data_IF_063806887956
#
_entry.id   IF_063806887956
#
_cell.length_a   1.000
_cell.length_b   1.000
_cell.length_c   1.000
_cell.angle_alpha   90.00
_cell.angle_beta   90.00
_cell.angle_gamma   90.00
#
_symmetry.space_group_name_H-M   'P 1'
#
loop_
_entity.id
_entity.type
_entity.pdbx_description
1 polymer ?
#
# COMPACT_ATOMS: atom_id res chain seq x y z
N UNK A 1 -5.09 -28.97 12.52
CA UNK A 1 -4.77 -27.38 13.08
C UNK A 1 -3.57 -27.10 12.38
N UNK A 2 -3.41 -26.19 11.31
CA UNK A 2 -2.31 -25.65 11.58
C UNK A 2 -1.67 -25.01 12.60
N UNK A 3 -0.62 -25.16 12.86
CA UNK A 3 0.11 -24.29 14.68
C UNK A 3 0.09 -22.69 13.87
N UNK A 4 0.04 -22.59 12.59
CA UNK A 4 0.04 -21.15 12.19
C UNK A 4 -1.35 -20.64 12.64
N UNK A 5 -2.53 -20.82 12.82
CA UNK A 5 -3.89 -20.33 12.92
C UNK A 5 -3.79 -20.02 14.52
N UNK A 6 -2.78 -20.86 15.44
CA UNK A 6 -2.38 -20.84 17.08
C UNK A 6 -1.45 -18.81 17.10
N UNK A 7 -1.26 -19.08 16.33
CA UNK A 7 -0.13 -17.68 16.60
C UNK A 7 -1.16 -16.35 17.19
N UNK A 8 -0.81 -15.88 18.32
CA UNK A 8 -1.48 -14.49 18.80
C UNK A 8 -1.90 -13.28 18.08
N UNK A 9 -0.37 -13.25 16.98
CA UNK A 9 -0.67 -11.84 16.28
C UNK A 9 -1.90 -12.46 15.18
N UNK A 10 -1.45 -13.71 14.29
CA UNK A 10 -2.42 -13.90 13.38
C UNK A 10 -3.73 -14.15 13.92
N UNK A 11 -4.24 -14.70 15.13
CA UNK A 11 -5.38 -14.57 16.00
C UNK A 11 -6.02 -13.24 15.86
N UNK A 12 -5.19 -12.50 16.31
CA UNK A 12 -5.29 -10.86 16.53
C UNK A 12 -5.52 -10.62 15.09
N UNK A 13 -4.84 -10.24 14.65
CA UNK A 13 -5.22 -10.16 12.99
C UNK A 13 -6.46 -10.50 12.09
N UNK A 14 -6.40 -11.72 12.11
CA UNK A 14 -7.92 -12.32 12.13
C UNK A 14 -9.20 -11.82 12.79
N UNK A 15 -9.29 -12.02 13.79
CA UNK A 15 -9.81 -11.39 14.64
C UNK A 15 -10.51 -9.87 14.24
N UNK A 16 -9.56 -8.89 13.93
CA UNK A 16 -9.46 -7.44 14.02
C UNK A 16 -10.42 -7.49 12.41
N UNK A 17 -9.54 -8.51 11.59
CA UNK A 17 -10.42 -8.02 9.91
C UNK A 17 -11.63 -8.91 9.97
N UNK A 18 -11.96 -9.78 9.88
CA UNK A 18 -13.46 -10.52 10.95
C UNK A 18 -14.54 -9.11 11.19
N UNK A 19 -14.50 -8.37 12.11
CA UNK A 19 -15.05 -7.43 13.02
C UNK A 19 -14.89 -6.18 11.87
N UNK A 20 -13.71 -5.82 10.71
CA UNK A 20 -13.58 -4.54 10.65
C UNK A 20 -14.71 -4.86 8.71
N UNK A 21 -15.04 -6.32 8.75
CA UNK A 21 -15.95 -6.78 7.61
C UNK A 21 -17.10 -6.83 7.97
N UNK A 22 -17.24 -7.40 9.28
CA UNK A 22 -18.60 -7.46 9.61
C UNK A 22 -18.97 -5.60 9.48
N UNK A 23 -18.35 -4.73 10.32
CA UNK A 23 -18.85 -3.44 10.40
C UNK A 23 -18.86 -2.73 8.93
N UNK A 24 -18.09 -3.24 7.69
CA UNK A 24 -18.16 -2.45 6.52
C UNK A 24 -19.78 -3.28 5.82
N UNK A 25 -19.88 -4.45 5.92
CA UNK A 25 -20.68 -5.21 5.46
C UNK A 25 -22.03 -4.38 5.74
N UNK A 26 -22.49 -4.18 7.30
CA UNK A 26 -23.51 -3.68 7.38
C UNK A 26 -23.41 -2.03 6.86
N UNK A 27 -22.57 -1.36 6.61
CA UNK A 27 -22.18 0.17 5.91
C UNK A 27 -22.69 -0.34 4.28
N UNK A 28 -22.09 -1.65 4.17
CA UNK A 28 -22.73 -1.63 2.50
C UNK A 28 -24.06 -1.57 2.35
N UNK A 29 -25.16 -2.40 3.09
CA UNK A 29 -26.38 -2.31 2.95
C UNK A 29 -26.99 -1.07 3.30
N UNK A 30 -26.42 -0.35 4.12
CA UNK A 30 -27.50 0.95 4.22
C UNK A 30 -26.71 2.09 2.84
N UNK A 31 -25.59 1.61 2.45
CA UNK A 31 -24.89 2.48 1.52
C UNK A 31 -26.04 2.64 0.03
N UNK A 32 -26.50 0.89 -0.25
CA UNK A 32 -27.26 0.94 -1.23
C UNK A 32 -28.44 1.52 -1.25
N UNK A 33 -29.28 1.88 -0.10
CA UNK A 33 -29.85 2.39 0.28
C UNK A 33 -30.08 3.99 -0.18
N UNK A 34 -29.34 4.46 0.95
CA UNK A 34 -28.61 5.43 0.63
C UNK A 34 -28.44 6.47 -0.71
N UNK A 35 -27.81 5.29 -1.69
CA UNK A 35 -27.28 5.97 -3.22
C UNK A 35 -29.53 5.93 -3.75
N UNK A 36 -29.63 4.98 -3.70
CA UNK A 36 -30.93 5.02 -4.10
C UNK A 36 -31.89 5.89 -4.41
N UNK A 37 -31.73 6.87 -2.73
CA UNK A 37 -32.99 7.23 -2.37
C UNK A 37 -32.40 8.70 -2.09
N UNK A 38 -30.94 9.17 -1.97
CA UNK A 38 -30.95 10.51 -1.98
C UNK A 38 -31.09 11.27 -2.90
N UNK A 39 -31.68 12.52 -1.82
CA UNK A 39 -32.17 13.86 -2.63
C UNK A 39 -32.01 15.14 -1.83
N UNK A 40 -30.80 15.73 -1.75
CA UNK A 40 -30.47 17.01 -0.50
C UNK A 40 -31.71 18.21 -0.46
N UNK A 41 -31.93 18.29 -2.23
CA UNK A 41 -33.19 19.46 -1.89
C UNK A 41 -34.67 18.97 -1.48
N UNK A 42 -34.93 17.51 -1.22
CA UNK A 42 -36.10 17.16 -0.09
C UNK A 42 -36.05 17.15 1.20
N UNK A 43 -36.89 18.50 1.31
CA UNK A 43 -36.90 18.67 2.70
C UNK A 43 -38.09 17.87 3.20
N UNK A 44 -38.24 16.40 3.47
CA UNK A 44 -39.37 15.45 4.26
C UNK A 44 -38.60 14.90 5.28
N UNK A 45 -39.65 14.39 6.35
CA UNK A 45 -39.02 13.77 7.01
C UNK A 45 -37.94 12.30 6.79
N UNK A 46 -38.33 11.63 5.69
CA UNK A 46 -37.49 10.97 5.43
C UNK A 46 -36.26 10.59 5.24
N UNK A 47 -35.72 12.12 4.55
CA UNK A 47 -34.90 12.33 3.87
C UNK A 47 -33.86 12.87 5.15
N UNK A 48 -34.84 13.55 6.15
CA UNK A 48 -33.92 13.90 7.21
C UNK A 48 -33.49 12.80 8.12
N UNK A 49 -34.44 11.72 7.97
CA UNK A 49 -33.72 9.99 8.59
C UNK A 49 -32.70 9.83 8.01
N UNK A 50 -32.77 9.83 6.46
CA UNK A 50 -31.87 9.36 6.03
C UNK A 50 -30.33 10.17 6.18
N UNK A 51 -30.42 11.25 5.94
CA UNK A 51 -29.20 12.39 6.34
C UNK A 51 -28.41 11.54 7.98
N UNK A 52 -29.09 11.76 9.07
CA UNK A 52 -28.89 10.84 9.83
C UNK A 52 -27.95 9.50 10.06
N UNK A 53 -28.97 8.88 8.99
CA UNK A 53 -28.28 7.51 8.69
C UNK A 53 -27.02 7.58 7.90
N UNK A 54 -26.37 8.33 7.00
CA UNK A 54 -25.95 8.51 6.03
C UNK A 54 -24.63 8.95 7.25
N UNK A 55 -25.02 10.03 8.01
CA UNK A 55 -23.99 10.50 9.05
C UNK A 55 -23.08 9.01 9.73
N UNK A 56 -24.29 8.35 10.15
CA UNK A 56 -23.70 7.11 11.08
C UNK A 56 -22.93 6.43 9.53
N UNK A 57 -23.05 6.07 9.05
CA UNK A 57 -22.51 5.57 7.88
C UNK A 57 -21.21 5.60 7.36
N UNK A 58 -21.29 6.91 7.36
CA UNK A 58 -19.55 7.62 6.61
C UNK A 58 -18.88 7.29 8.20
N UNK A 59 -19.49 7.16 9.54
CA UNK A 59 -18.43 7.25 10.45
C UNK A 59 -17.65 5.53 10.59
N UNK A 60 -18.58 4.73 10.68
CA UNK A 60 -18.63 3.34 9.91
C UNK A 60 -17.52 2.87 9.66
N UNK A 61 -17.98 3.43 8.18
CA UNK A 61 -16.64 3.57 7.38
C UNK A 61 -14.97 3.73 7.36
N UNK A 62 -15.73 5.24 8.08
CA UNK A 62 -13.99 6.25 7.69
C UNK A 62 -13.19 5.29 8.85
N UNK A 63 -14.07 4.80 10.55
CA UNK A 63 -13.02 4.32 10.76
C UNK A 63 -12.33 2.71 10.72
N UNK A 64 -13.71 1.85 10.18
CA UNK A 64 -13.29 0.91 9.56
C UNK A 64 -11.56 0.92 8.69
N UNK A 65 -11.77 1.87 7.61
CA UNK A 65 -11.04 2.03 6.44
C UNK A 65 -9.56 2.71 7.35
N UNK A 66 -9.73 3.46 8.15
CA UNK A 66 -8.39 3.65 8.88
C UNK A 66 -7.80 2.65 9.51
N UNK A 67 -8.77 1.95 10.13
CA UNK A 67 -8.34 0.94 10.99
C UNK A 67 -7.43 -0.33 9.76
N UNK A 68 -7.74 0.06 8.89
CA UNK A 68 -7.46 -1.52 7.25
C UNK A 68 -6.16 -1.06 7.10
N UNK A 69 -5.87 0.69 7.03
CA UNK A 69 -4.71 1.26 7.07
C UNK A 69 -3.32 0.81 8.04
N UNK A 70 -3.55 0.96 9.37
CA UNK A 70 -2.84 0.47 10.26
C UNK A 70 -2.38 -1.03 10.56
N UNK A 71 -3.73 -1.92 9.76
CA UNK A 71 -3.74 -3.39 9.89
C UNK A 71 -3.07 -3.89 8.60
N UNK A 72 -2.13 -2.90 7.65
CA UNK A 72 -1.00 -2.99 6.97
C UNK A 72 0.21 -3.24 7.19
N UNK A 73 1.05 -2.73 8.11
CA UNK A 73 2.12 -2.98 8.80
C UNK A 73 2.19 -4.30 9.81
N UNK A 74 0.83 -4.17 10.46
CA UNK A 74 0.35 -5.05 11.38
C UNK A 74 0.47 -6.49 10.45
N UNK A 75 -0.07 -6.43 9.64
CA UNK A 75 -0.25 -8.11 8.50
C UNK A 75 1.30 -8.13 8.40
N UNK A 76 2.40 -7.39 7.79
CA UNK A 76 3.48 -7.61 7.75
C UNK A 76 4.39 -7.79 8.98
N UNK A 77 4.14 -7.77 9.69
CA UNK A 77 4.94 -7.71 11.16
C UNK A 77 4.69 -9.08 11.52
N UNK A 78 3.23 -9.58 11.60
CA UNK A 78 2.49 -10.78 11.72
C UNK A 78 3.58 -12.18 11.13
N UNK A 79 3.19 -11.87 9.46
CA UNK A 79 4.19 -12.28 8.61
C UNK A 79 5.24 -12.43 8.95
N UNK A 80 5.96 -11.75 9.40
CA UNK A 80 7.47 -11.80 9.42
C UNK A 80 7.95 -12.90 11.22
N UNK A 81 7.12 -12.11 11.82
CA UNK A 81 7.09 -13.50 12.98
C UNK A 81 6.76 -14.95 12.59
N UNK A 82 5.94 -15.34 11.81
CA UNK A 82 5.48 -16.81 11.40
C UNK A 82 6.60 -17.29 10.75
N UNK A 83 8.02 -16.63 10.09
CA UNK A 83 8.98 -17.18 9.77
C UNK A 83 9.73 -17.87 10.54
N UNK A 84 9.31 -17.56 11.81
CA UNK A 84 10.21 -18.80 13.04
C UNK A 84 9.66 -19.81 12.98
N UNK A 85 8.34 -20.12 12.42
CA UNK A 85 7.43 -21.11 12.51
C UNK A 85 7.42 -21.94 11.22
N UNK A 86 7.69 -21.62 10.36
CA UNK A 86 7.47 -22.07 9.24
C UNK A 86 9.30 -22.60 8.49
N UNK A 87 9.63 -23.79 8.31
CA UNK A 87 10.76 -23.95 7.91
C UNK A 87 11.55 -23.39 6.22
N UNK A 88 12.49 -23.02 6.72
CA UNK A 88 13.35 -22.58 5.47
C UNK A 88 13.09 -21.28 5.51
N UNK A 89 11.52 -20.42 5.64
CA UNK A 89 11.73 -18.93 6.21
C UNK A 89 12.34 -18.57 6.93
N UNK A 90 13.37 -17.47 6.55
CA UNK A 90 14.21 -16.36 6.83
C UNK A 90 14.00 -14.75 7.49
N UNK A 91 12.64 -14.81 6.60
CA UNK A 91 11.90 -13.49 7.06
C UNK A 91 10.53 -13.55 5.71
N UNK A 92 9.31 -12.45 6.35
CA UNK A 92 8.45 -12.40 5.87
C UNK A 92 8.59 -12.50 4.41
N UNK A 93 9.56 -12.68 3.19
CA UNK A 93 9.62 -12.88 2.16
C UNK A 93 9.05 -14.29 1.57
N UNK A 94 10.12 -15.56 2.35
CA UNK A 94 9.74 -16.80 2.69
C UNK A 94 8.19 -17.01 2.55
N UNK A 95 7.91 -16.49 3.67
CA UNK A 95 6.56 -16.86 4.44
C UNK A 95 5.10 -16.77 3.17
N UNK A 96 5.54 -15.13 2.66
CA UNK A 96 4.76 -14.47 1.31
C UNK A 96 4.73 -15.42 0.13
N UNK A 97 6.01 -16.24 0.11
CA UNK A 97 5.93 -17.03 -1.25
C UNK A 97 5.40 -18.67 -0.97
N UNK A 98 5.67 -18.73 0.56
CA UNK A 98 4.57 -20.20 0.68
C UNK A 98 3.62 -20.83 0.25
N UNK A 99 2.60 -20.04 -1.22
CA UNK A 99 1.68 -20.42 -2.01
C UNK A 99 1.52 -19.56 -2.60
N UNK A 100 0.43 -19.97 -3.86
CA UNK A 100 -0.12 -18.92 -4.75
C UNK A 100 -0.46 -17.90 -4.08
N UNK A 101 -1.27 -17.81 -3.30
CA UNK A 101 -2.07 -16.84 -2.70
C UNK A 101 -1.15 -15.24 -2.02
N UNK A 102 -0.08 -15.41 -1.77
CA UNK A 102 0.21 -14.33 -1.00
C UNK A 102 0.90 -13.16 -1.70
N UNK A 103 1.78 -13.51 -2.58
CA UNK A 103 1.94 -12.19 -3.38
C UNK A 103 0.87 -11.71 -4.25
N UNK A 104 -0.63 -12.38 -4.48
CA UNK A 104 -1.43 -11.61 -4.79
C UNK A 104 -2.13 -11.02 -3.74
N UNK A 105 -2.35 -11.55 -2.29
CA UNK A 105 -2.31 -11.01 -1.15
C UNK A 105 -2.08 -9.33 -0.78
N UNK A 106 -0.72 -9.53 -0.59
CA UNK A 106 -0.50 -8.30 -0.73
C UNK A 106 -0.38 -7.33 -1.65
N UNK A 107 -0.77 -7.64 -2.64
CA UNK A 107 -0.32 -6.99 -3.89
C UNK A 107 -2.31 -6.34 -3.89
N UNK A 108 -3.01 -6.69 -3.96
CA UNK A 108 -4.30 -6.19 -3.23
C UNK A 108 -4.69 -5.61 -2.27
N UNK A 109 -3.64 -6.01 -1.04
CA UNK A 109 -3.82 -5.24 0.11
C UNK A 109 -3.01 -3.55 -0.46
N UNK A 110 -2.22 -3.77 -0.87
CA UNK A 110 -1.29 -2.45 -1.65
C UNK A 110 -2.39 -1.24 -2.20
N UNK A 111 -3.30 -1.91 -3.14
CA UNK A 111 -4.05 -1.15 -3.57
C UNK A 111 -5.64 -0.72 -3.19
N UNK A 112 -5.87 -1.71 -1.96
CA UNK A 112 -6.86 -1.00 -0.96
C UNK A 112 -6.58 0.21 0.03
N UNK A 113 -4.86 -0.09 0.23
CA UNK A 113 -4.60 1.28 0.78
C UNK A 113 -4.78 2.45 0.32
N UNK A 114 -4.56 2.45 -1.07
CA UNK A 114 -4.35 3.57 -2.28
C UNK A 114 -5.95 3.97 -2.49
N UNK A 115 -6.69 3.37 -3.01
CA UNK A 115 -8.20 3.27 -2.33
C UNK A 115 -8.77 3.79 -1.95
N UNK A 116 -8.78 3.60 -0.28
CA UNK A 116 -9.27 4.28 1.00
C UNK A 116 -8.87 5.19 0.98
N UNK A 117 -7.56 5.97 1.00
CA UNK A 117 -7.05 6.98 1.07
C UNK A 117 -7.45 8.09 -0.25
N UNK A 118 -7.68 7.39 -1.62
CA UNK A 118 -8.58 8.55 -2.16
C UNK A 118 -9.88 8.65 -1.86
N UNK A 119 -10.74 7.27 -0.98
CA UNK A 119 -12.10 7.72 -0.27
C UNK A 119 -12.27 8.71 1.18
N UNK A 120 -10.89 8.72 1.60
CA UNK A 120 -10.61 9.70 2.96
C UNK A 120 -10.86 11.25 2.76
N UNK A 121 -10.14 11.65 1.23
CA UNK A 121 -9.35 12.70 0.66
C UNK A 121 -11.35 12.84 0.20
N UNK A 122 -12.08 12.19 -0.63
CA UNK A 122 -13.31 12.86 -1.02
C UNK A 122 -14.20 12.79 -0.07
N UNK A 123 -14.47 11.89 0.90
CA UNK A 123 -15.19 12.01 2.47
C UNK A 123 -14.62 13.93 3.02
N UNK A 124 -13.53 14.07 3.52
CA UNK A 124 -12.92 15.23 3.36
C UNK A 124 -13.41 16.67 2.62
N UNK A 125 -13.28 16.33 1.56
CA UNK A 125 -13.99 17.70 0.54
C UNK A 125 -15.54 17.45 0.46
N UNK A 126 -16.31 16.63 0.86
CA UNK A 126 -17.80 16.38 1.08
C UNK A 126 -17.76 17.42 1.94
N UNK A 127 -17.66 16.98 3.57
CA UNK A 127 -17.84 17.73 4.87
C UNK A 127 -17.57 18.62 4.73
N UNK A 128 -16.89 19.56 3.48
CA UNK A 128 -16.56 20.83 4.10
C UNK A 128 -17.59 21.34 2.66
N UNK A 129 -18.71 21.14 2.26
CA UNK A 129 -19.54 21.63 1.30
C UNK A 129 -20.98 21.30 2.10
N UNK A 130 -21.77 22.13 1.74
CA UNK A 130 -22.83 22.20 2.58
C UNK A 130 -24.16 21.77 2.02
N UNK A 131 -24.01 21.25 0.60
CA UNK A 131 -24.35 20.53 -0.07
C UNK A 131 -24.47 19.21 -0.27
N UNK A 132 -23.43 18.63 0.56
CA UNK A 132 -23.10 17.25 0.41
C UNK A 132 -22.61 17.09 -0.90
N UNK A 133 -22.22 17.56 -1.97
CA UNK A 133 -22.66 17.12 -3.48
C UNK A 133 -21.81 15.84 -4.02
N UNK A 134 -20.85 15.28 -3.21
CA UNK A 134 -20.23 14.27 -3.56
C UNK A 134 -20.83 12.68 -3.01
N UNK A 135 -22.29 13.32 -1.77
CA UNK A 135 -22.39 11.98 -1.10
C UNK A 135 -22.73 10.61 -2.02
N UNK A 136 -23.55 10.37 -3.12
CA UNK A 136 -23.23 9.20 -3.74
C UNK A 136 -22.31 8.96 -4.57
N UNK A 137 -21.23 9.71 -5.22
CA UNK A 137 -19.92 9.18 -5.72
C UNK A 137 -19.47 8.51 -4.85
N UNK A 138 -18.97 8.57 -3.39
CA UNK A 138 -18.58 8.70 -2.14
C UNK A 138 -19.00 7.14 -2.15
N UNK A 139 -19.96 6.75 -1.97
CA UNK A 139 -20.86 5.79 -1.61
C UNK A 139 -20.55 4.51 -2.89
N UNK A 140 -20.67 5.00 -3.79
CA UNK A 140 -20.55 4.22 -4.94
C UNK A 140 -19.16 3.93 -5.43
N UNK A 141 -17.72 4.77 -4.66
CA UNK A 141 -16.38 4.23 -4.68
C UNK A 141 -16.21 3.57 -3.48
N UNK A 142 -16.92 3.28 -2.06
CA UNK A 142 -17.23 2.80 -1.08
C UNK A 142 -17.71 1.22 -1.49
N UNK A 143 -18.99 0.81 -2.25
CA UNK A 143 -19.18 -0.10 -2.90
C UNK A 143 -18.20 -0.85 -3.41
N UNK A 144 -17.04 -0.13 -4.66
CA UNK A 144 -16.75 -0.60 -5.24
C UNK A 144 -15.40 -1.30 -4.05
N UNK A 145 -14.38 -0.08 -3.13
CA UNK A 145 -13.48 -0.72 -2.16
C UNK A 145 -13.84 -2.13 -1.27
N UNK A 146 -15.00 -1.81 -1.01
CA UNK A 146 -15.71 -3.17 -0.35
C UNK A 146 -16.05 -4.56 -0.73
N UNK A 147 -15.99 -4.60 -2.43
CA UNK A 147 -15.96 -6.07 -3.33
C UNK A 147 -14.18 -6.26 -3.05
N UNK A 148 -13.54 -4.93 -2.98
CA UNK A 148 -12.07 -5.20 -3.20
C UNK A 148 -11.78 -6.23 -1.66
N UNK A 149 -12.17 -5.76 -0.77
CA UNK A 149 -11.78 -5.94 0.50
C UNK A 149 -12.76 -7.13 1.21
N UNK A 150 -13.80 -7.81 0.37
CA UNK A 150 -14.30 -8.67 0.47
C UNK A 150 -13.54 -10.04 -0.56
N UNK A 151 -12.85 -10.11 -1.34
CA UNK A 151 -11.94 -10.65 -2.10
C UNK A 151 -10.43 -10.76 -1.37
N UNK A 152 -10.17 -10.10 -0.25
CA UNK A 152 -8.83 -9.77 0.14
C UNK A 152 -8.82 -10.39 1.61
N UNK A 153 -10.21 -10.31 1.71
CA UNK A 153 -10.50 -11.34 3.01
C UNK A 153 -10.56 -12.80 2.50
N UNK A 154 -10.94 -13.16 1.70
CA UNK A 154 -10.90 -14.44 1.69
C UNK A 154 -9.94 -14.95 0.80
N UNK A 155 -9.13 -13.91 0.36
CA UNK A 155 -7.59 -14.55 -0.20
C UNK A 155 -6.68 -14.58 1.37
N UNK A 156 -7.18 -13.81 2.31
CA UNK A 156 -6.14 -13.91 3.96
C UNK A 156 -6.58 -14.99 4.32
N UNK A 157 -8.21 -15.92 4.63
CA UNK A 157 -8.78 -17.28 4.89
C UNK A 157 -7.82 -18.45 3.91
N UNK A 158 -7.73 -18.40 2.82
CA UNK A 158 -7.31 -19.02 1.97
C UNK A 158 -5.66 -18.94 2.11
N UNK A 159 -5.00 -18.01 2.32
CA UNK A 159 -3.74 -17.93 2.29
C UNK A 159 -3.43 -18.31 3.57
N UNK A 160 -3.70 -18.13 4.58
CA UNK A 160 -3.25 -18.65 6.25
C UNK A 160 -3.72 -19.91 6.10
N UNK A 161 -4.77 -20.44 5.87
CA UNK A 161 -5.06 -22.08 5.97
C UNK A 161 -4.42 -22.79 4.69
N UNK A 162 -3.75 -22.86 3.77
CA UNK A 162 -3.10 -23.35 2.99
C UNK A 162 -1.54 -23.41 2.74
N UNK A 163 -0.89 -22.45 4.06
CA UNK A 163 0.48 -22.75 4.17
C UNK A 163 0.88 -23.89 5.20
N UNK A 164 1.88 -24.48 4.68
CA UNK A 164 2.50 -26.28 4.79
C UNK A 164 3.36 -25.61 5.69
N UNK A 165 3.25 -26.11 7.32
CA UNK A 165 4.18 -26.46 8.00
C UNK A 165 5.68 -27.39 7.92
N UNK A 166 5.31 -28.47 7.09
CA UNK A 166 5.83 -29.61 7.30
C UNK A 166 7.20 -29.33 5.77
N UNK A 167 7.00 -28.71 4.59
CA UNK A 167 7.29 -28.32 3.51
C UNK A 167 8.25 -27.65 3.87
N UNK A 168 9.58 -27.24 3.88
CA UNK A 168 10.38 -26.01 3.55
C UNK A 168 10.24 -24.90 2.47
N UNK A 169 9.72 -23.65 2.66
CA UNK A 169 9.45 -22.50 1.86
C UNK A 169 11.19 -22.23 1.39
N UNK A 170 11.42 -21.72 0.63
CA UNK A 170 12.46 -20.78 -0.27
C UNK A 170 13.11 -19.72 0.67
N UNK A 171 13.92 -19.37 0.56
CA UNK A 171 14.40 -18.17 1.48
C UNK A 171 14.42 -17.19 1.09
N UNK A 172 14.58 -15.64 0.97
CA UNK A 172 14.53 -14.89 0.77
C UNK A 172 15.95 -14.42 -0.34
N UNK A 173 16.84 -14.88 0.01
CA UNK A 173 18.58 -15.33 -1.09
C UNK A 173 18.58 -16.09 -2.20
N UNK A 174 17.51 -17.13 -2.00
CA UNK A 174 16.97 -17.66 -3.94
C UNK A 174 15.74 -16.99 -4.37
N UNK A 175 15.40 -16.26 -3.75
CA UNK A 175 14.35 -15.58 -4.30
C UNK A 175 14.50 -14.16 -4.85
N UNK A 176 15.38 -13.69 -4.32
CA UNK A 176 16.16 -12.24 -4.06
C UNK A 176 17.81 -12.06 -4.73
N UNK A 177 18.08 -13.32 -5.06
CA UNK A 177 19.69 -13.20 -4.62
C UNK A 177 20.61 -12.60 -5.94
N UNK A 178 22.05 -12.81 -5.63
CA UNK A 178 22.74 -12.74 -6.72
C UNK A 178 22.43 -13.60 -8.30
N UNK A 179 21.89 -15.26 -7.77
CA UNK A 179 21.66 -15.83 -9.16
C UNK A 179 20.14 -15.23 -10.00
N UNK A 180 19.43 -14.74 -9.47
CA UNK A 180 18.40 -14.58 -9.76
C UNK A 180 17.82 -13.14 -10.32
N UNK A 181 18.92 -12.07 -9.93
CA UNK A 181 18.93 -10.86 -10.67
C UNK A 181 18.94 -10.30 -12.11
N UNK A 182 19.25 -11.22 -12.89
CA UNK A 182 19.36 -11.18 -14.20
C UNK A 182 17.93 -11.72 -15.12
N UNK A 183 17.31 -12.92 -14.46
CA UNK A 183 15.81 -12.93 -15.02
C UNK A 183 14.37 -12.36 -14.41
N UNK A 184 15.07 -11.57 -13.20
CA UNK A 184 13.98 -10.56 -12.53
C UNK A 184 13.65 -9.28 -12.55
N UNK A 185 15.20 -8.66 -13.23
CA UNK A 185 15.03 -6.89 -13.17
C UNK A 185 14.22 -7.03 -14.64
N UNK A 186 12.93 -5.61 -14.36
CA UNK A 186 11.94 -5.73 -15.42
C UNK A 186 13.00 -5.50 -16.75
N UNK A 187 12.66 -5.56 -18.02
CA UNK A 187 13.45 -5.44 -19.30
C UNK A 187 14.51 -5.62 -19.59
N UNK A 188 14.93 -6.39 -18.87
CA UNK A 188 16.27 -7.37 -18.96
C UNK A 188 17.37 -6.20 -18.42
N UNK A 189 17.36 -5.07 -17.98
CA UNK A 189 17.79 -3.97 -17.56
C UNK A 189 19.50 -4.50 -16.71
N UNK A 190 20.13 -3.62 -16.70
CA UNK A 190 21.20 -3.79 -16.14
C UNK A 190 21.18 -2.86 -14.39
N UNK A 191 21.94 -3.22 -13.12
CA UNK A 191 21.86 -2.44 -12.24
C UNK A 191 21.96 -1.05 -12.73
N UNK A 192 23.25 -0.87 -13.20
CA UNK A 192 23.44 0.64 -13.15
C UNK A 192 22.03 1.73 -14.42
N UNK A 193 21.64 0.50 -15.44
CA UNK A 193 20.42 1.31 -16.01
C UNK A 193 19.43 1.58 -15.11
N UNK A 194 19.38 0.52 -14.32
CA UNK A 194 17.64 0.03 -13.14
C UNK A 194 17.99 1.52 -12.74
N UNK A 195 19.69 1.98 -11.34
CA UNK A 195 19.41 3.03 -11.38
C UNK A 195 19.26 4.70 -12.06
N UNK A 196 20.05 4.23 -13.30
CA UNK A 196 19.96 5.81 -14.06
C UNK A 196 18.50 5.83 -14.50
N UNK A 197 17.70 4.73 -14.64
CA UNK A 197 16.13 4.84 -14.89
C UNK A 197 15.73 5.64 -13.62
N UNK A 198 15.61 5.02 -12.49
CA UNK A 198 15.63 5.59 -11.32
C UNK A 198 15.31 6.91 -10.74
N UNK A 199 16.63 8.19 -11.04
CA UNK A 199 16.82 8.91 -11.04
C UNK A 199 16.22 10.10 -12.14
N UNK A 200 15.93 8.94 -13.17
CA UNK A 200 15.49 10.23 -14.52
C UNK A 200 13.88 9.94 -14.29
N UNK A 201 13.29 9.01 -13.69
CA UNK A 201 11.81 8.85 -13.74
C UNK A 201 11.89 10.11 -12.41
N UNK A 202 12.42 9.99 -11.46
CA UNK A 202 12.25 11.05 -10.48
C UNK A 202 12.35 12.35 -10.44
N UNK A 203 12.94 12.81 -11.50
CA UNK A 203 13.41 14.06 -11.38
C UNK A 203 11.96 14.23 -13.20
N UNK A 204 11.69 13.37 -14.06
CA UNK A 204 10.54 13.63 -14.59
C UNK A 204 9.31 13.81 -14.01
N UNK A 205 8.94 13.10 -12.71
CA UNK A 205 7.72 13.46 -11.63
C UNK A 205 7.73 14.68 -10.70
N UNK A 206 9.22 15.43 -11.00
CA UNK A 206 9.14 16.52 -10.29
C UNK A 206 8.84 17.39 -11.63
N UNK A 207 9.24 17.18 -12.73
CA UNK A 207 8.61 18.30 -13.78
C UNK A 207 7.29 18.01 -13.86
N UNK A 208 6.26 17.04 -13.87
CA UNK A 208 5.14 16.65 -14.15
C UNK A 208 4.72 17.34 -12.97
N UNK A 209 4.79 17.06 -12.12
CA UNK A 209 3.67 17.85 -10.74
C UNK A 209 4.20 19.26 -10.34
N UNK A 210 5.53 20.07 -11.10
CA UNK A 210 5.32 21.68 -10.97
C UNK A 210 4.46 21.68 -12.43
N UNK A 211 4.74 21.28 -13.28
CA UNK A 211 3.63 22.04 -14.43
C UNK A 211 2.40 21.10 -14.34
N UNK A 212 1.59 20.35 -13.15
CA UNK A 212 0.48 20.21 -12.60
C UNK A 212 -0.12 19.88 -13.76
N UNK A 213 0.60 18.75 -14.34
CA UNK A 213 -0.09 18.03 -15.69
C UNK A 213 -0.18 16.29 -15.05
N UNK A 214 -2.28 16.60 -14.93
CA UNK A 214 -2.29 15.25 -14.11
C UNK A 214 -2.17 13.69 -14.57
N UNK A 215 -2.55 13.79 -15.96
CA UNK A 215 -2.37 12.39 -16.63
C UNK A 215 -1.50 11.60 -16.78
N UNK A 216 -0.29 12.86 -17.18
CA UNK A 216 1.26 12.36 -17.52
C UNK A 216 1.94 11.76 -15.46
N UNK A 217 1.67 12.80 -14.67
CA UNK A 217 1.94 12.42 -13.34
C UNK A 217 1.57 11.30 -12.74
N UNK A 218 0.60 11.16 -13.49
CA UNK A 218 -0.20 9.46 -12.98
C UNK A 218 0.32 8.29 -13.50
N UNK A 219 0.98 8.19 -14.52
CA UNK A 219 1.66 7.46 -15.57
C UNK A 219 2.74 7.35 -15.32
N UNK A 220 3.70 8.73 -14.94
CA UNK A 220 4.75 8.75 -14.20
C UNK A 220 5.37 7.98 -13.04
N UNK A 221 4.44 8.22 -12.14
CA UNK A 221 4.27 7.98 -10.90
C UNK A 221 3.90 6.24 -10.50
N UNK A 222 3.18 6.11 -11.45
CA UNK A 222 3.08 4.66 -11.44
C UNK A 222 3.81 3.47 -11.38
N UNK A 223 4.82 4.02 -12.81
CA UNK A 223 5.80 3.48 -13.29
C UNK A 223 6.90 4.08 -12.73
N UNK A 224 7.46 5.00 -11.60
CA UNK A 224 8.08 5.48 -10.72
C UNK A 224 8.04 4.58 -9.43
N UNK A 225 6.82 4.29 -8.84
CA UNK A 225 6.71 2.80 -7.83
C UNK A 225 7.46 1.98 -8.27
N UNK A 226 7.11 1.25 -9.53
CA UNK A 226 7.24 0.27 -10.36
C UNK A 226 8.79 -0.18 -10.35
N UNK A 227 9.60 1.03 -10.96
CA UNK A 227 10.84 0.96 -11.22
C UNK A 227 11.50 1.15 -9.49
N UNK A 228 11.17 2.03 -8.69
CA UNK A 228 11.70 2.04 -7.50
C UNK A 228 11.68 0.95 -6.55
N UNK A 229 10.24 0.20 -6.73
CA UNK A 229 10.68 -1.48 -6.06
C UNK A 229 11.53 -2.06 -6.09
N UNK A 230 12.22 -1.92 -7.63
CA UNK A 230 12.87 -2.84 -8.27
C UNK A 230 14.68 -2.19 -7.72
N UNK A 231 14.61 -0.84 -7.67
CA UNK A 231 15.82 0.02 -7.66
C UNK A 231 15.92 -0.56 -6.10
N UNK A 232 15.40 -0.18 -4.93
CA UNK A 232 15.46 -0.95 -3.86
C UNK A 232 15.72 -2.02 -3.50
N UNK A 233 14.96 -2.92 -4.12
CA UNK A 233 15.28 -4.70 -4.42
C UNK A 233 16.47 -4.97 -4.09
N UNK A 234 16.95 -4.43 -5.37
CA UNK A 234 18.34 -5.49 -5.89
C UNK A 234 19.84 -4.34 -5.94
N UNK A 235 19.50 -3.04 -5.42
CA UNK A 235 20.84 -1.77 -6.04
C UNK A 235 20.52 -1.06 -4.42
N UNK A 236 19.70 -1.01 -4.13
CA UNK A 236 19.73 0.20 -2.59
C UNK A 236 19.78 -0.31 -1.52
N UNK A 237 18.91 -1.74 -1.37
CA UNK A 237 18.73 -2.86 -0.41
C UNK A 237 20.26 -2.92 0.29
N UNK A 238 21.37 -3.69 -0.65
CA UNK A 238 22.79 -4.03 -0.19
C UNK A 238 23.55 -2.56 0.25
N UNK A 239 23.25 -1.80 -0.20
CA UNK A 239 23.97 -0.45 0.71
C UNK A 239 23.31 -0.25 2.32
N UNK A 240 21.88 -0.47 2.00
CA UNK A 240 21.13 -0.70 3.84
C UNK A 240 21.86 -1.61 4.41
N UNK A 241 21.86 -2.67 3.78
CA UNK A 241 22.93 -4.04 4.78
C UNK A 241 24.45 -4.07 4.84
N UNK A 242 25.16 -2.98 3.64
CA UNK A 242 26.48 -2.91 3.77
C UNK A 242 26.87 -4.55 3.21
N UNK A 243 26.08 -5.53 2.79
CA UNK A 243 26.12 -6.54 1.95
C UNK A 243 25.68 -6.97 0.46
N UNK A 244 26.80 -6.76 -0.53
CA UNK A 244 26.57 -6.69 -1.85
C UNK A 244 25.43 -8.28 -2.28
N UNK A 245 25.22 -9.05 -1.56
CA UNK A 245 24.73 -10.51 -1.89
C UNK A 245 23.26 -10.51 -1.24
N UNK A 246 22.92 -9.62 -0.24
CA UNK A 246 21.49 -9.44 0.50
C UNK A 246 20.94 -8.37 -0.19
N UNK A 247 19.84 -8.67 -0.78
CA UNK A 247 18.91 -8.13 -1.90
C UNK A 247 17.02 -8.05 -1.22
N UNK A 248 17.21 -8.66 -0.32
CA UNK A 248 15.76 -8.85 0.20
C UNK A 248 15.36 -7.46 0.89
N UNK A 249 13.48 -7.28 0.09
CA UNK A 249 12.71 -5.73 0.56
C UNK A 249 12.23 -5.79 1.65
N UNK A 250 12.20 -7.01 2.29
CA UNK A 250 11.44 -7.05 3.26
C UNK A 250 12.26 -7.21 4.91
N UNK A 251 13.58 -7.27 4.49
CA UNK A 251 14.72 -8.12 5.70
C UNK A 251 14.88 -6.65 6.35
N UNK A 252 15.06 -5.52 5.53
CA UNK A 252 15.10 -3.97 6.10
C UNK A 252 13.82 -3.44 6.91
N UNK A 253 12.48 -4.42 7.10
CA UNK A 253 11.19 -3.98 8.14
C UNK A 253 12.01 -4.61 9.34
N UNK A 254 12.75 -5.32 9.65
CA UNK A 254 13.30 -6.63 10.78
C UNK A 254 14.23 -5.30 11.40
N UNK A 255 13.85 -5.83 13.12
CA UNK A 255 14.76 -4.66 14.23
C UNK A 255 16.34 -5.00 13.91
N UNK A 256 16.87 -5.83 12.97
CA UNK A 256 18.02 -6.29 13.05
C UNK A 256 19.18 -4.75 12.15
N UNK A 257 18.09 -3.71 11.59
CA UNK A 257 18.12 -2.87 10.34
C UNK A 257 17.33 -1.45 10.95
N UNK A 258 16.97 -1.72 12.21
CA UNK A 258 16.47 0.04 12.56
C UNK A 258 15.05 -0.09 12.62
N UNK A 259 14.42 -0.53 12.11
CA UNK A 259 12.80 -1.24 10.98
C UNK A 259 13.17 0.48 10.23
N UNK A 260 14.23 0.22 9.28
CA UNK A 260 14.44 1.73 7.83
C UNK A 260 13.66 1.73 7.29
N UNK A 261 13.04 0.12 6.83
CA UNK A 261 12.08 0.00 5.44
C UNK A 261 10.94 0.61 5.55
N UNK A 262 10.45 0.75 6.73
CA UNK A 262 9.23 1.04 6.95
C UNK A 262 9.41 2.53 6.46
N UNK A 263 10.48 3.40 6.91
CA UNK A 263 10.36 4.65 6.66
C UNK A 263 10.53 5.16 4.89
N UNK A 264 11.27 3.97 4.26
CA UNK A 264 11.51 3.86 2.98
C UNK A 264 10.09 3.79 2.25
N UNK A 265 9.61 2.77 2.58
CA UNK A 265 8.37 1.85 2.20
C UNK A 265 7.77 3.31 2.01
N UNK A 266 7.26 3.51 3.18
CA UNK A 266 5.70 4.80 3.65
C UNK A 266 6.19 6.14 2.79
N UNK A 267 7.52 6.72 2.44
CA UNK A 267 7.59 7.87 1.56
C UNK A 267 7.84 7.70 0.35
N UNK A 268 7.80 5.89 -0.09
CA UNK A 268 7.44 6.38 -1.24
C UNK A 268 6.30 6.21 -1.68
N UNK A 269 5.48 5.26 -0.61
CA UNK A 269 4.19 5.09 -0.96
C UNK A 269 2.96 6.31 -1.03
N UNK A 270 3.18 7.18 0.09
CA UNK A 270 2.77 8.76 0.22
C UNK A 270 3.42 9.67 -0.86
N UNK A 271 4.72 9.36 -1.51
CA UNK A 271 4.43 10.18 -2.86
C UNK A 271 4.16 10.14 -4.01
N UNK A 272 3.78 8.49 -4.42
CA UNK A 272 2.90 7.87 -5.31
C UNK A 272 1.78 8.13 -5.41
N UNK A 273 1.05 7.80 -4.10
CA UNK A 273 -0.06 8.28 -3.31
C UNK A 273 -0.73 9.70 -3.40
N UNK A 274 -0.09 10.71 -3.50
CA UNK A 274 -0.17 11.80 -3.52
C UNK A 274 -0.53 12.25 -5.24
N UNK A 275 0.63 11.80 -5.83
CA UNK A 275 0.39 11.64 -7.52
C UNK A 275 -0.70 11.05 -7.92
N UNK A 276 -1.16 9.91 -7.42
CA UNK A 276 -2.10 9.05 -8.35
C UNK A 276 -3.44 9.42 -7.49
N UNK A 277 -3.78 10.20 -6.64
CA UNK A 277 -4.91 11.30 -6.04
C UNK A 277 -4.97 12.24 -6.78
N UNK A 278 -3.88 13.10 -7.07
CA UNK A 278 -3.92 14.46 -8.26
C UNK A 278 -5.20 14.26 -9.16
N UNK A 279 -5.19 13.07 -9.82
CA UNK A 279 -5.41 12.72 -11.27
C UNK A 279 -7.06 12.17 -11.14
N UNK A 280 -7.03 11.49 -9.66
CA UNK A 280 -8.27 10.24 -9.39
C UNK A 280 -9.34 11.43 -8.64
N UNK A 281 -9.04 11.92 -7.69
CA UNK A 281 -10.07 13.17 -6.78
C UNK A 281 -10.48 14.08 -7.75
N UNK A 282 -9.83 14.65 -8.51
CA UNK A 282 -10.69 15.65 -9.58
C UNK A 282 -11.55 15.03 -10.40
N UNK A 283 -11.79 13.95 -11.01
CA UNK A 283 -12.40 12.92 -11.57
C UNK A 283 -13.79 12.57 -10.84
N UNK A 284 -13.88 12.69 -9.24
CA UNK A 284 -15.03 12.59 -8.84
C UNK A 284 -15.72 13.75 -8.25
N UNK A 285 -14.81 14.68 -7.66
CA UNK A 285 -14.93 16.07 -7.71
C UNK A 285 -14.91 17.33 -8.23
N UNK A 286 -14.36 17.38 -9.20
CA UNK A 286 -13.94 18.58 -10.22
C UNK A 286 -13.62 19.36 -9.26
N UNK A 287 -12.72 19.13 -8.35
CA UNK A 287 -12.11 20.19 -7.37
C UNK A 287 -10.17 20.17 -8.01
N UNK A 288 -9.77 20.94 -8.39
CA UNK A 288 -8.51 21.07 -8.22
C UNK A 288 -7.61 21.14 -6.70
N UNK A 289 -6.61 19.85 -6.59
CA UNK A 289 -5.79 20.08 -4.93
C UNK A 289 -4.89 20.24 -5.30
N UNK A 290 -4.66 21.70 -5.56
CA UNK A 290 -3.08 21.96 -6.06
C UNK A 290 -1.81 21.84 -4.98
N UNK A 291 -2.16 21.51 -3.58
CA UNK A 291 -1.36 21.11 -2.57
C UNK A 291 -0.73 19.49 -2.77
N UNK A 292 -1.65 18.90 -3.20
CA UNK A 292 -1.46 17.11 -3.68
C UNK A 292 -0.05 17.30 -4.72
N UNK A 293 0.12 17.76 -5.60
CA UNK A 293 1.25 18.43 -6.32
C UNK A 293 2.50 18.05 -5.64
N UNK A 294 2.66 19.24 -4.24
CA UNK A 294 3.37 19.88 -3.19
C UNK A 294 3.99 18.62 -2.90
N UNK A 295 3.27 18.02 -2.04
CA UNK A 295 2.78 16.84 -1.55
C UNK A 295 3.35 15.80 -2.16
N UNK A 296 3.38 15.13 -3.06
CA UNK A 296 3.93 14.58 -4.13
C UNK A 296 5.41 14.00 -4.17
N UNK A 297 6.20 15.72 -4.99
CA UNK A 297 7.40 15.85 -4.72
C UNK A 297 7.88 15.83 -2.97
N UNK A 298 7.46 15.91 -2.39
CA UNK A 298 7.97 16.33 -0.68
C UNK A 298 8.32 14.50 -0.44
N UNK A 299 7.46 14.00 -0.65
CA UNK A 299 7.77 12.57 -0.07
C UNK A 299 8.56 11.68 -1.21
N UNK A 300 8.07 11.86 -2.44
CA UNK A 300 9.35 11.37 -3.41
C UNK A 300 10.68 12.06 -3.38
N UNK A 301 11.01 12.94 -2.87
CA UNK A 301 11.98 13.66 -2.49
C UNK A 301 12.83 13.03 -1.09
N UNK A 302 11.97 13.15 -0.31
CA UNK A 302 12.35 12.20 0.80
C UNK A 302 12.95 11.10 0.71
N UNK A 303 11.91 10.37 0.07
CA UNK A 303 12.50 8.97 -0.44
C UNK A 303 14.05 8.61 -0.98
N UNK A 304 13.80 9.48 -2.04
CA UNK A 304 14.86 9.58 -2.95
C UNK A 304 16.05 9.35 -1.99
N UNK A 305 16.26 10.96 -1.42
CA UNK A 305 17.08 11.13 -0.57
C UNK A 305 17.73 10.08 0.33
N UNK A 306 16.70 9.64 1.28
CA UNK A 306 16.75 8.17 2.19
C UNK A 306 17.48 6.97 1.40
N UNK A 307 16.97 6.79 -0.09
CA UNK A 307 18.43 5.62 -0.56
C UNK A 307 19.50 6.25 -1.08
N UNK A 308 19.39 7.18 -1.44
CA UNK A 308 21.15 8.14 -2.22
C UNK A 308 21.53 8.55 -0.72
N UNK A 309 20.90 8.48 0.73
CA UNK A 309 21.78 8.53 2.12
C UNK A 309 22.68 7.35 2.12
N UNK A 310 22.07 6.47 2.47
CA UNK A 310 22.26 4.87 2.64
C UNK A 310 24.34 4.37 1.47
N UNK A 311 23.70 4.66 0.35
CA UNK A 311 24.81 4.90 -0.73
C UNK A 311 25.69 5.64 -0.18
N UNK A 312 25.70 6.91 0.56
CA UNK A 312 26.43 8.17 0.37
C UNK A 312 27.59 8.05 1.80
N UNK A 313 26.72 7.43 2.41
CA UNK A 313 27.29 7.14 3.94
C UNK A 313 28.03 5.63 3.87
N UNK A 314 27.73 4.98 2.75
CA UNK A 314 28.48 3.74 2.98
C UNK A 314 29.83 4.12 1.92
N UNK A 315 29.71 4.98 0.52
CA UNK A 315 30.75 5.36 0.55
C UNK A 315 31.97 6.26 1.25
N UNK A 316 31.61 7.28 2.13
CA UNK A 316 31.98 7.92 3.23
C UNK A 316 33.04 7.35 4.16
N UNK A 317 32.45 6.24 4.68
CA UNK A 317 32.63 5.28 5.69
C UNK A 317 33.74 4.61 4.97
N UNK A 318 33.76 3.57 3.84
CA UNK A 318 34.46 2.63 3.69
C UNK A 318 35.54 3.38 2.04
N UNK A 319 35.30 4.21 1.83
CA UNK A 319 36.18 4.70 0.45
C UNK A 319 36.08 4.09 -0.63
N UNK A 320 34.61 3.19 -1.24
CA UNK A 320 35.05 2.40 -1.78
C UNK A 320 33.11 2.26 -2.31
N UNK A 321 32.51 2.17 -3.33
CA UNK A 321 31.36 1.87 -3.42
C UNK A 321 30.89 0.21 -3.45
N UNK A 322 30.12 -0.41 -3.30
CA UNK A 322 29.79 -1.95 -3.27
C UNK A 322 30.04 -2.40 -4.75
#
# INVERSE_FOLDING_TARGET
MSEILLSNEIIIYLFTQIILFILLFIAFYFSIFIIKNWNYEKTTSAQYKLEKTSYLVILIIFFALIVKIFLMPYFTYSIDNLSHIIPGAMCAAGVIKANSYGEILLSLKLIIVFCIGIWLIINSLDLKEKTYPYTKKKFVFYIFIFALILIETTLDILYLSNISTKEPVMCCSVIFGVNSTGSKIPFDLSVPMLVGLFYLIYILSIFTNIQKQKFTNFVVNLFFLYIAYYAVTYFFSTYVYELPTHQCPFCMLQKEYNFVGYFIWTTLFLGTFFAIASFIVPKFTNKNLDNIFKYSILFNSIFVFLCSFYLIRYYFVNGVFL
#
